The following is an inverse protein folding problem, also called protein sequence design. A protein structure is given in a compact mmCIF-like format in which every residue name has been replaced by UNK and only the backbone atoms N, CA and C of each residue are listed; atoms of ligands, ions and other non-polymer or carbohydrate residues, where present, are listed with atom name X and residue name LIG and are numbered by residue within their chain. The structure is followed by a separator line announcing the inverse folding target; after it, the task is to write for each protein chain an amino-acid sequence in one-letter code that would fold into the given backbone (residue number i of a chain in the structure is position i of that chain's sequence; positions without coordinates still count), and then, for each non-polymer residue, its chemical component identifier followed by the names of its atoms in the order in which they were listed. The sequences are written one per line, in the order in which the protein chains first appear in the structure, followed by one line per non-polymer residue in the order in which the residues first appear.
data_IF_572701553356
#
_entry.id   IF_572701553356
#
_cell.length_a   1.000
_cell.length_b   1.000
_cell.length_c   1.000
_cell.angle_alpha   90.00
_cell.angle_beta   90.00
_cell.angle_gamma   90.00
#
_symmetry.space_group_name_H-M   'P 1'
#
loop_
_entity.id
_entity.type
_entity.pdbx_description
1 polymer ?
#
# COMPACT_ATOMS: atom_id res chain seq x y z
N UNK A 1 23.08 3.79 53.28
CA UNK A 1 22.15 4.46 52.07
C UNK A 1 21.53 2.81 51.65
N UNK A 2 20.40 3.13 52.11
CA UNK A 2 19.32 1.56 51.46
C UNK A 2 19.15 1.73 50.42
N UNK A 3 19.68 0.52 49.48
CA UNK A 3 18.79 -0.07 48.22
C UNK A 3 17.56 -0.13 48.09
N UNK A 4 16.68 0.33 47.66
CA UNK A 4 15.40 0.38 47.01
C UNK A 4 15.41 -0.84 46.01
N UNK A 5 15.07 -1.97 46.05
CA UNK A 5 14.80 -2.40 44.59
C UNK A 5 13.54 -2.56 44.21
N UNK A 6 13.56 -2.13 43.01
CA UNK A 6 11.89 -1.77 41.64
C UNK A 6 11.72 -2.69 41.19
N UNK A 7 10.88 -3.83 41.46
CA UNK A 7 9.92 -4.69 40.90
C UNK A 7 9.74 -4.05 39.94
N UNK A 8 9.44 -4.36 38.74
CA UNK A 8 9.34 -4.24 37.35
C UNK A 8 8.19 -5.18 37.16
N UNK A 9 7.09 -4.74 37.23
CA UNK A 9 5.48 -5.95 36.72
C UNK A 9 5.74 -5.48 35.36
N UNK A 10 6.26 -6.40 34.05
CA UNK A 10 5.44 -6.21 32.95
C UNK A 10 4.55 -6.95 32.99
N UNK A 11 3.55 -6.30 32.66
CA UNK A 11 2.41 -6.45 31.98
C UNK A 11 2.06 -6.53 30.39
N UNK A 12 2.40 -7.91 30.14
CA UNK A 12 1.82 -8.43 28.65
C UNK A 12 0.35 -8.83 28.42
N UNK A 13 -0.28 -7.90 28.45
CA UNK A 13 -1.54 -7.67 27.20
C UNK A 13 -1.26 -8.77 26.26
N UNK A 14 -2.12 -9.46 26.48
CA UNK A 14 -2.23 -10.45 24.80
C UNK A 14 -3.04 -9.54 23.38
N UNK A 15 -2.39 -9.38 22.84
CA UNK A 15 -2.82 -8.77 21.32
C UNK A 15 -3.81 -9.50 21.27
N UNK A 16 -5.16 -9.24 21.41
CA UNK A 16 -6.67 -9.38 21.06
C UNK A 16 -6.13 -9.21 19.58
N UNK A 17 -6.33 -10.20 18.49
CA UNK A 17 -6.74 -9.68 17.15
C UNK A 17 -8.01 -8.85 17.39
N UNK A 18 -8.31 -8.21 16.92
CA UNK A 18 -9.18 -7.04 17.24
C UNK A 18 -10.08 -7.32 16.19
N UNK A 19 -11.26 -8.07 16.38
CA UNK A 19 -12.27 -8.99 15.85
C UNK A 19 -12.85 -7.24 15.19
N UNK A 20 -12.96 -7.46 13.57
CA UNK A 20 -13.69 -6.48 13.14
C UNK A 20 -15.22 -6.35 13.06
N UNK A 21 -15.44 -5.48 13.97
CA UNK A 21 -16.75 -5.71 14.48
C UNK A 21 -17.59 -4.61 13.41
N UNK A 22 -18.69 -5.63 12.85
CA UNK A 22 -19.46 -5.32 11.56
C UNK A 22 -20.68 -4.28 12.10
N UNK A 23 -21.70 -4.28 11.24
CA UNK A 23 -22.40 -3.22 11.36
C UNK A 23 -22.84 -3.35 10.26
N UNK A 24 -24.06 -3.87 10.77
CA UNK A 24 -25.25 -4.28 9.40
C UNK A 24 -25.70 -3.07 8.46
N UNK A 25 -26.41 -2.79 7.75
CA UNK A 25 -27.17 -1.51 6.83
C UNK A 25 -27.99 -2.36 6.33
N UNK A 26 -28.96 -0.76 5.81
CA UNK A 26 -29.68 -1.47 4.96
C UNK A 26 -29.72 -1.52 3.71
N UNK A 27 -30.21 -2.17 2.48
CA UNK A 27 -30.02 -2.52 1.41
C UNK A 27 -29.79 -1.67 0.01
N UNK A 28 -30.14 0.01 0.49
CA UNK A 28 -29.41 0.91 0.08
C UNK A 28 -28.89 2.37 1.01
N UNK A 29 -28.11 1.65 1.68
CA UNK A 29 -26.87 2.90 2.29
C UNK A 29 -26.40 3.24 1.39
N UNK A 30 -25.74 4.34 1.86
CA UNK A 30 -24.72 5.41 1.00
C UNK A 30 -23.88 6.15 1.78
N UNK A 31 -23.61 7.33 1.65
CA UNK A 31 -23.27 8.16 2.70
C UNK A 31 -22.41 7.85 4.19
N UNK A 32 -21.12 8.15 5.22
CA UNK A 32 -21.17 7.63 6.18
C UNK A 32 -20.46 8.68 6.86
N UNK A 33 -21.00 8.76 7.98
CA UNK A 33 -20.73 9.93 8.78
C UNK A 33 -20.14 9.39 10.69
N UNK A 34 -19.26 9.99 11.70
CA UNK A 34 -19.67 10.12 12.96
C UNK A 34 -19.54 10.96 13.83
N UNK A 35 -20.13 11.26 14.54
CA UNK A 35 -20.61 12.41 15.35
C UNK A 35 -19.64 12.43 16.82
N UNK A 36 -18.79 11.24 16.78
CA UNK A 36 -17.73 11.32 18.16
C UNK A 36 -18.24 9.86 18.71
N UNK A 37 -19.72 9.56 18.71
CA UNK A 37 -20.05 8.07 19.22
C UNK A 37 -20.76 7.47 19.07
N UNK A 38 -21.76 7.72 17.34
CA UNK A 38 -21.84 6.90 16.86
C UNK A 38 -22.43 7.27 15.25
N UNK A 39 -22.57 5.90 14.56
CA UNK A 39 -21.69 5.41 12.93
C UNK A 39 -23.42 6.82 12.48
N UNK A 40 -23.42 7.68 11.43
CA UNK A 40 -24.90 7.74 10.77
C UNK A 40 -24.70 7.49 9.62
N UNK A 41 -26.02 7.21 8.44
CA UNK A 41 -25.91 6.63 7.24
C UNK A 41 -26.55 7.10 6.56
N UNK A 42 -27.21 7.54 5.51
CA UNK A 42 -28.22 7.93 4.56
C UNK A 42 -28.91 6.46 3.95
N UNK A 43 -29.91 6.15 4.33
CA UNK A 43 -30.72 5.08 3.47
C UNK A 43 -31.22 6.05 2.56
N UNK A 44 -31.24 5.49 0.93
CA UNK A 44 -31.68 6.35 -0.37
C UNK A 44 -32.96 5.63 -0.71
N UNK A 45 -33.78 4.75 0.09
CA UNK A 45 -35.18 4.19 -0.23
C UNK A 45 -35.71 4.58 0.75
N UNK A 46 -35.49 4.27 2.03
CA UNK A 46 -36.28 5.00 3.13
C UNK A 46 -36.30 7.10 2.81
N UNK A 47 -35.43 7.19 2.59
CA UNK A 47 -35.17 9.19 2.42
C UNK A 47 -35.25 9.53 3.54
N UNK A 48 -34.03 8.76 4.99
CA UNK A 48 -33.86 8.55 5.78
C UNK A 48 -32.39 8.70 6.13
N UNK A 49 -31.89 9.53 7.21
CA UNK A 49 -30.46 9.20 7.74
C UNK A 49 -30.92 8.21 8.87
N UNK A 50 -29.35 7.47 9.46
CA UNK A 50 -29.81 6.42 10.07
C UNK A 50 -28.79 6.63 11.10
N UNK A 51 -29.24 6.99 12.36
CA UNK A 51 -28.27 6.70 13.23
C UNK A 51 -27.90 5.77 14.00
N UNK A 52 -26.49 4.67 14.11
CA UNK A 52 -26.11 3.39 14.35
C UNK A 52 -25.17 3.63 15.83
N UNK A 53 -25.74 2.97 17.02
CA UNK A 53 -24.77 2.70 18.18
C UNK A 53 -23.55 2.19 18.15
N UNK A 54 -22.57 1.87 19.10
CA UNK A 54 -21.72 0.49 19.22
C UNK A 54 -22.41 -0.53 19.27
N UNK A 55 -23.60 -0.84 20.19
CA UNK A 55 -24.09 -2.24 19.89
C UNK A 55 -24.55 -2.38 18.56
N UNK A 56 -24.83 -1.32 17.49
CA UNK A 56 -25.95 -2.03 16.47
C UNK A 56 -27.35 -1.29 16.05
N UNK A 57 -27.58 -1.23 17.22
CA UNK A 57 -28.79 -0.52 17.40
C UNK A 57 -29.26 0.19 16.46
N UNK A 58 -30.39 0.99 16.00
CA UNK A 58 -30.67 1.48 14.60
C UNK A 58 -31.39 2.82 15.09
N UNK A 59 -31.65 3.82 15.09
CA UNK A 59 -33.04 5.41 15.52
C UNK A 59 -32.73 5.24 13.61
N UNK A 60 -33.65 6.13 13.01
CA UNK A 60 -34.20 6.12 11.77
C UNK A 60 -34.50 8.32 12.00
N UNK A 61 -34.35 8.90 11.11
CA UNK A 61 -34.86 9.86 11.33
C UNK A 61 -35.00 10.27 9.80
N UNK A 62 -36.42 10.71 9.47
CA UNK A 62 -37.08 10.36 8.02
C UNK A 62 -37.04 11.79 7.92
N UNK A 63 -36.16 11.95 6.43
CA UNK A 63 -36.45 13.74 6.41
C UNK A 63 -37.60 13.89 4.74
N UNK A 64 -37.65 12.92 4.04
CA UNK A 64 -38.76 12.71 3.37
C UNK A 64 -38.29 13.64 2.23
N UNK A 65 -36.73 13.68 1.69
CA UNK A 65 -36.24 14.03 0.58
C UNK A 65 -35.72 12.63 -0.69
N UNK A 66 -36.23 13.16 -1.63
CA UNK A 66 -35.20 12.20 -2.61
C UNK A 66 -33.70 12.72 -2.98
N UNK A 67 -33.05 11.61 -3.12
CA UNK A 67 -31.84 12.18 -3.65
C UNK A 67 -30.53 12.32 -2.63
N UNK A 68 -31.17 11.76 -1.22
CA UNK A 68 -30.00 12.03 -0.24
C UNK A 68 -28.58 11.33 -0.61
N UNK A 69 -27.53 11.92 -0.42
CA UNK A 69 -26.45 10.92 -0.34
C UNK A 69 -25.11 11.33 0.12
N UNK A 70 -24.99 12.33 0.58
CA UNK A 70 -23.81 13.34 0.72
C UNK A 70 -23.89 12.98 2.28
N UNK A 71 -23.49 12.71 3.47
CA UNK A 71 -23.57 12.84 5.16
C UNK A 71 -21.97 13.09 5.17
N UNK A 72 -21.89 14.31 6.54
CA UNK A 72 -20.71 14.55 7.19
C UNK A 72 -20.90 14.69 7.97
N UNK A 73 -19.78 14.80 9.55
CA UNK A 73 -20.30 15.54 10.74
C UNK A 73 -19.58 16.82 10.98
N UNK A 74 -19.75 18.37 10.94
CA UNK A 74 -19.42 19.42 11.37
C UNK A 74 -18.55 19.15 12.42
N UNK A 75 -17.50 18.98 12.93
CA UNK A 75 -17.08 18.78 14.26
C UNK A 75 -16.86 20.69 14.83
N UNK A 76 -17.06 21.82 13.98
CA UNK A 76 -17.18 22.78 14.67
C UNK A 76 -17.78 22.95 15.23
N UNK A 77 -19.02 22.68 14.45
CA UNK A 77 -20.87 23.15 14.66
C UNK A 77 -21.17 22.50 15.45
N UNK A 78 -20.97 20.63 15.75
CA UNK A 78 -21.23 19.63 16.19
C UNK A 78 -23.01 19.28 15.51
N UNK A 79 -22.82 19.51 14.13
CA UNK A 79 -23.75 19.17 13.40
C UNK A 79 -23.61 18.43 12.34
N UNK A 80 -24.90 17.57 12.02
CA UNK A 80 -24.78 16.42 11.20
C UNK A 80 -25.40 17.37 9.74
N UNK A 81 -24.03 17.09 8.62
CA UNK A 81 -24.23 17.86 7.26
C UNK A 81 -25.33 16.93 6.23
N UNK A 82 -26.38 16.83 5.82
CA UNK A 82 -26.94 16.20 5.22
C UNK A 82 -26.79 17.03 3.26
N UNK A 83 -26.34 16.23 2.44
CA UNK A 83 -26.47 17.09 1.23
C UNK A 83 -27.86 16.32 0.43
N UNK A 84 -29.16 17.46 -0.18
CA UNK A 84 -30.13 17.28 -0.92
C UNK A 84 -30.12 18.07 -1.98
N UNK A 85 -31.02 17.88 -3.24
CA UNK A 85 -31.05 18.34 -4.33
C UNK A 85 -30.93 20.17 -4.02
N UNK A 86 -30.18 20.72 -4.56
CA UNK A 86 -29.79 22.55 -4.18
C UNK A 86 -29.86 22.88 -2.53
N UNK A 87 -29.57 22.32 -1.80
CA UNK A 87 -29.06 22.50 -0.42
C UNK A 87 -28.29 21.32 0.33
N UNK A 88 -28.12 21.98 1.63
CA UNK A 88 -27.07 21.40 2.18
C UNK A 88 -28.22 21.76 3.95
N UNK A 89 -28.60 20.03 4.60
CA UNK A 89 -29.52 20.30 5.81
C UNK A 89 -28.29 20.39 7.02
N UNK A 90 -28.57 21.13 8.08
CA UNK A 90 -27.78 21.00 9.34
C UNK A 90 -28.70 20.54 10.26
N UNK A 91 -28.35 19.52 10.84
CA UNK A 91 -29.56 18.58 11.63
C UNK A 91 -28.30 18.54 12.93
N UNK A 92 -29.01 18.88 14.17
CA UNK A 92 -28.78 18.29 15.39
C UNK A 92 -28.47 16.60 15.62
N UNK A 93 -27.64 16.39 16.11
CA UNK A 93 -27.15 14.64 16.10
C UNK A 93 -28.08 14.05 17.34
N UNK A 94 -28.58 15.08 18.43
CA UNK A 94 -29.29 14.46 19.58
C UNK A 94 -31.02 14.58 18.92
N UNK A 95 -31.30 15.23 18.46
CA UNK A 95 -33.06 14.82 17.96
C UNK A 95 -33.28 14.59 16.27
N UNK A 96 -32.18 14.71 15.97
CA UNK A 96 -32.42 14.55 14.27
C UNK A 96 -32.86 15.64 13.19
N UNK A 97 -33.34 17.03 14.14
CA UNK A 97 -34.00 18.05 13.77
C UNK A 97 -33.23 19.04 13.08
N UNK A 98 -33.52 19.66 11.98
CA UNK A 98 -33.11 20.18 10.50
C UNK A 98 -33.04 21.98 11.27
N UNK A 99 -31.85 22.26 11.65
CA UNK A 99 -31.69 23.05 12.40
C UNK A 99 -31.37 24.38 11.63
N UNK A 100 -30.73 24.26 10.23
CA UNK A 100 -30.26 25.39 9.12
C UNK A 100 -30.70 24.73 7.75
N UNK A 101 -30.32 25.28 6.59
CA UNK A 101 -30.61 25.41 5.55
C UNK A 101 -29.66 26.20 4.46
N UNK A 102 -28.44 25.85 3.91
CA UNK A 102 -27.90 25.86 3.07
C UNK A 102 -28.21 26.07 1.40
N UNK A 103 -28.47 26.87 0.74
CA UNK A 103 -28.44 27.12 -0.49
C UNK A 103 -27.10 26.73 -1.53
N UNK A 104 -27.17 25.57 -2.52
CA UNK A 104 -26.10 25.74 -2.97
C UNK A 104 -26.57 25.11 -4.52
N UNK A 105 -25.40 25.27 -5.98
CA UNK A 105 -25.80 25.31 -7.42
C UNK A 105 -26.19 24.25 -7.63
N UNK A 106 -26.06 22.99 -6.94
CA UNK A 106 -25.90 21.70 -7.37
C UNK A 106 -26.85 21.07 -6.72
N UNK A 107 -27.50 20.11 -8.19
CA UNK A 107 -28.75 19.45 -7.75
C UNK A 107 -28.24 17.75 -7.73
N UNK A 108 -27.16 17.56 -7.74
CA UNK A 108 -26.46 15.76 -7.66
C UNK A 108 -25.28 15.28 -7.19
N UNK A 109 -25.12 15.91 -5.81
CA UNK A 109 -23.99 15.63 -4.63
C UNK A 109 -24.15 14.13 -4.58
N UNK A 110 -22.93 13.44 -4.33
CA UNK A 110 -22.24 12.14 -3.90
C UNK A 110 -21.98 12.26 -2.21
N UNK A 111 -21.15 13.11 -2.11
CA UNK A 111 -20.69 13.26 -0.96
C UNK A 111 -20.02 15.00 -0.50
N UNK A 112 -20.10 15.10 0.71
CA UNK A 112 -19.73 16.70 1.42
C UNK A 112 -18.99 15.84 2.61
N UNK A 113 -17.53 17.09 2.53
CA UNK A 113 -16.89 17.10 3.73
C UNK A 113 -16.36 18.39 4.18
N UNK A 114 -16.69 18.76 5.74
CA UNK A 114 -16.64 19.77 6.65
C UNK A 114 -14.69 20.02 6.73
N UNK A 115 -14.18 21.05 6.12
CA UNK A 115 -12.59 21.43 6.53
C UNK A 115 -12.53 23.02 6.59
N UNK A 116 -12.56 23.12 8.01
CA UNK A 116 -12.25 24.72 8.07
C UNK A 116 -13.43 25.37 7.98
N UNK A 117 -13.71 26.60 7.45
CA UNK A 117 -14.78 27.31 6.74
C UNK A 117 -15.10 26.83 5.69
N UNK A 118 -14.44 25.56 5.16
CA UNK A 118 -15.10 25.33 3.32
C UNK A 118 -15.54 23.69 3.64
N UNK A 119 -16.55 24.03 1.90
CA UNK A 119 -17.21 22.41 2.38
C UNK A 119 -16.92 21.73 1.07
N UNK A 120 -16.00 20.66 1.03
CA UNK A 120 -16.33 19.92 -0.50
C UNK A 120 -17.29 19.45 -0.86
N UNK A 121 -17.71 19.58 -1.54
CA UNK A 121 -18.87 18.92 -2.32
C UNK A 121 -19.00 18.27 -3.49
N UNK A 122 -18.76 16.42 -3.15
CA UNK A 122 -18.91 15.69 -4.61
C UNK A 122 -19.57 15.76 -5.55
N UNK A 123 -19.37 16.53 -6.77
CA UNK A 123 -20.60 16.61 -7.79
C UNK A 123 -20.87 15.67 -8.63
N UNK A 124 -21.93 14.75 -8.84
CA UNK A 124 -21.56 13.55 -9.60
C UNK A 124 -21.87 13.93 -11.22
N UNK A 125 -22.56 15.00 -11.65
CA UNK A 125 -22.75 15.25 -12.73
C UNK A 125 -21.34 15.38 -13.60
N UNK A 126 -20.51 16.40 -12.74
CA UNK A 126 -19.39 16.65 -13.57
C UNK A 126 -18.22 15.90 -12.68
N UNK A 127 -18.03 14.83 -11.55
CA UNK A 127 -17.39 14.25 -11.06
C UNK A 127 -15.86 15.12 -10.47
N UNK A 128 -16.19 16.39 -10.34
CA UNK A 128 -15.50 17.32 -9.39
C UNK A 128 -16.01 17.38 -7.97
N UNK A 129 -14.77 17.74 -7.46
CA UNK A 129 -15.05 18.66 -5.99
C UNK A 129 -15.14 20.11 -6.13
N UNK A 130 -16.56 20.40 -5.61
CA UNK A 130 -16.76 21.80 -5.76
C UNK A 130 -16.18 22.55 -3.86
N UNK A 131 -15.89 23.24 -3.93
CA UNK A 131 -15.44 24.09 -2.84
C UNK A 131 -16.23 25.23 -2.37
N UNK A 132 -17.31 25.01 -1.66
CA UNK A 132 -18.30 26.15 -1.12
C UNK A 132 -17.40 26.61 0.27
N UNK A 133 -17.14 28.18 0.19
CA UNK A 133 -16.70 28.92 1.06
C UNK A 133 -18.23 29.18 1.77
N UNK A 134 -18.47 29.13 3.47
CA UNK A 134 -19.60 29.32 4.06
C UNK A 134 -19.79 30.64 4.61
N UNK A 135 -18.50 31.22 4.01
CA UNK A 135 -18.18 32.87 4.63
C UNK A 135 -18.85 33.52 3.54
N UNK A 136 -18.58 33.37 1.93
CA UNK A 136 -19.49 34.26 1.07
C UNK A 136 -20.45 33.55 0.61
N UNK A 137 -20.78 32.60 1.14
CA UNK A 137 -21.81 31.29 0.34
C UNK A 137 -21.60 31.38 -1.00
N UNK A 138 -20.55 31.10 -1.67
CA UNK A 138 -20.30 31.40 -3.24
C UNK A 138 -19.73 29.52 -3.84
N UNK A 139 -19.61 29.05 -4.33
CA UNK A 139 -18.48 28.42 -4.88
C UNK A 139 -17.25 29.05 -5.34
N UNK A 140 -16.25 28.37 -4.80
CA UNK A 140 -15.03 29.50 -4.83
C UNK A 140 -13.54 28.51 -5.77
N UNK A 141 -14.27 27.69 -6.79
CA UNK A 141 -13.22 26.39 -6.85
C UNK A 141 -13.85 25.30 -6.76
N UNK A 142 -12.47 23.97 -7.98
CA UNK A 142 -12.36 22.47 -7.17
C UNK A 142 -11.68 22.05 -8.11
N UNK A 143 -11.63 20.91 -7.90
CA UNK A 143 -10.74 20.28 -8.46
C UNK A 143 -11.34 18.71 -9.49
N UNK A 144 -11.39 18.04 -10.69
CA UNK A 144 -11.57 16.79 -10.74
C UNK A 144 -10.92 15.47 -10.15
N UNK A 145 -11.59 14.66 -9.50
CA UNK A 145 -11.34 13.45 -8.99
C UNK A 145 -10.54 12.78 -9.99
N UNK A 146 -10.49 12.45 -11.40
CA UNK A 146 -10.27 11.80 -12.79
C UNK A 146 -10.54 10.29 -12.55
N UNK A 147 -11.33 10.13 -11.72
CA UNK A 147 -12.28 8.82 -11.37
C UNK A 147 -13.49 8.32 -11.98
N UNK A 148 -14.01 7.50 -12.07
CA UNK A 148 -15.08 6.84 -12.72
C UNK A 148 -16.36 6.87 -12.49
N UNK A 149 -15.97 6.72 -10.50
CA UNK A 149 -17.35 6.39 -10.62
C UNK A 149 -17.34 6.89 -8.82
N UNK A 150 -16.90 7.92 -8.52
CA UNK A 150 -16.72 8.56 -7.28
C UNK A 150 -18.10 8.72 -6.55
N UNK A 151 -18.26 8.09 -5.47
CA UNK A 151 -19.49 7.63 -4.50
C UNK A 151 -19.64 8.55 -3.00
N UNK A 152 -18.31 9.29 -2.11
CA UNK A 152 -18.74 9.33 -1.28
C UNK A 152 -17.30 10.24 -0.90
N UNK A 153 -17.26 11.30 -0.05
CA UNK A 153 -15.71 12.31 0.39
C UNK A 153 -16.30 12.79 1.84
N UNK A 154 -14.89 12.05 2.49
CA UNK A 154 -14.54 12.79 3.63
C UNK A 154 -13.34 13.29 3.59
N UNK A 155 -13.02 14.01 4.74
CA UNK A 155 -12.07 14.63 5.49
C UNK A 155 -11.09 13.78 6.65
N UNK A 156 -9.92 13.44 6.45
CA UNK A 156 -9.13 13.50 7.74
C UNK A 156 -7.66 13.01 7.54
N UNK A 157 -7.24 13.08 8.09
CA UNK A 157 -5.38 13.16 8.27
C UNK A 157 -5.14 14.60 7.03
N UNK A 158 -5.33 15.65 7.41
CA UNK A 158 -4.91 16.50 6.27
C UNK A 158 -5.00 16.54 4.81
N UNK A 159 -6.15 15.54 4.51
CA UNK A 159 -6.28 15.08 3.23
C UNK A 159 -8.01 14.99 2.91
N UNK A 160 -8.34 14.58 1.75
CA UNK A 160 -9.69 14.43 1.22
C UNK A 160 -9.46 13.29 0.95
N UNK A 161 -10.43 12.01 1.18
CA UNK A 161 -10.63 10.66 1.17
C UNK A 161 -11.79 10.30 0.23
N UNK A 162 -11.59 9.79 -0.95
CA UNK A 162 -12.79 9.80 -2.27
C UNK A 162 -12.67 8.35 -2.49
N UNK A 163 -14.03 7.74 -2.45
CA UNK A 163 -14.51 6.87 -2.63
C UNK A 163 -14.47 6.33 -4.29
N UNK A 164 -14.45 5.03 -4.61
CA UNK A 164 -14.55 5.22 -6.10
C UNK A 164 -14.76 4.13 -6.60
N UNK A 165 -16.07 3.56 -6.68
CA UNK A 165 -17.31 2.37 -7.05
C UNK A 165 -16.90 1.49 -8.22
N UNK A 166 -16.05 2.00 -9.32
CA UNK A 166 -15.70 1.36 -10.96
C UNK A 166 -14.73 0.68 -10.35
N UNK A 167 -13.59 0.82 -9.50
CA UNK A 167 -12.53 0.26 -9.22
C UNK A 167 -12.37 -0.38 -7.21
N UNK A 168 -13.24 0.39 -6.80
CA UNK A 168 -13.60 -0.27 -5.29
C UNK A 168 -12.24 0.31 -4.83
N UNK A 169 -11.95 1.48 -4.77
CA UNK A 169 -10.42 1.92 -4.44
C UNK A 169 -11.59 3.58 -3.26
N UNK A 170 -9.84 3.42 -2.45
CA UNK A 170 -10.18 4.90 -1.98
C UNK A 170 -9.24 5.60 -2.05
N UNK A 171 -9.41 6.88 -2.36
CA UNK A 171 -7.90 7.45 -3.17
C UNK A 171 -8.37 9.24 -1.93
N UNK A 172 -6.90 9.33 -1.82
CA UNK A 172 -6.30 10.56 -0.73
C UNK A 172 -5.73 11.47 -1.72
N UNK A 173 -6.62 12.77 -1.19
CA UNK A 173 -6.40 14.07 -2.07
C UNK A 173 -5.98 15.08 -1.48
N UNK A 174 -4.67 15.53 -1.94
CA UNK A 174 -4.40 16.87 -1.58
C UNK A 174 -5.06 17.91 -1.32
N UNK A 175 -5.64 18.42 -0.10
CA UNK A 175 -6.53 19.72 -0.21
C UNK A 175 -6.05 20.99 -1.29
N UNK A 176 -5.15 21.10 -1.12
CA UNK A 176 -4.65 22.36 -1.87
C UNK A 176 -4.34 22.23 -3.55
N UNK A 177 -4.11 21.28 -4.05
CA UNK A 177 -3.85 20.89 -5.17
C UNK A 177 -4.70 20.07 -5.97
N UNK A 178 -5.70 19.36 -5.36
CA UNK A 178 -6.29 18.69 -5.86
C UNK A 178 -5.66 17.11 -6.45
N UNK A 179 -4.91 16.92 -6.33
CA UNK A 179 -4.17 15.59 -6.54
C UNK A 179 -4.24 14.43 -5.77
N UNK A 180 -4.06 13.53 -6.48
CA UNK A 180 -4.11 11.90 -5.84
C UNK A 180 -2.54 11.64 -5.20
N UNK A 181 -2.03 11.45 -3.47
CA UNK A 181 -1.72 11.28 -2.78
C UNK A 181 -1.57 9.80 -2.67
N UNK A 182 -2.50 9.23 -2.30
CA UNK A 182 -2.60 7.81 -2.17
C UNK A 182 -3.84 6.97 -2.39
N UNK A 183 -3.42 5.79 -2.45
CA UNK A 183 -5.15 5.03 -2.40
C UNK A 183 -5.08 3.98 -1.75
N UNK A 184 -6.20 3.16 -1.58
CA UNK A 184 -6.48 2.38 -0.54
C UNK A 184 -7.10 1.12 -1.57
N UNK A 185 -6.71 -0.21 -1.88
CA UNK A 185 -7.35 -0.99 -2.36
C UNK A 185 -8.41 -1.54 -1.59
N UNK A 186 -9.73 -1.97 -1.91
CA UNK A 186 -10.77 -2.90 -1.07
C UNK A 186 -10.88 -4.01 -1.41
N UNK A 187 -11.13 -5.22 -0.69
CA UNK A 187 -11.53 -6.49 -1.48
C UNK A 187 -13.48 -6.09 -1.24
N UNK A 188 -14.01 -5.25 -1.01
CA UNK A 188 -15.35 -5.13 -1.24
C UNK A 188 -15.74 -5.02 -2.61
N UNK A 189 -16.89 -4.91 -2.78
CA UNK A 189 -17.34 -5.20 -4.33
C UNK A 189 -18.58 -3.75 -4.67
N UNK A 190 -19.09 -3.30 -3.54
CA UNK A 190 -20.20 -1.92 -4.10
C UNK A 190 -19.56 -0.86 -3.15
N UNK A 191 -18.36 -0.48 -3.06
CA UNK A 191 -18.01 0.94 -1.94
C UNK A 191 -18.79 1.56 -2.35
N UNK A 192 -19.23 2.49 -0.85
CA UNK A 192 -19.90 3.28 -0.83
C UNK A 192 -19.59 4.81 0.07
N UNK A 193 -20.27 4.74 1.26
CA UNK A 193 -19.68 5.97 2.54
C UNK A 193 -18.33 5.71 2.50
N UNK A 194 -17.50 6.68 3.31
CA UNK A 194 -16.02 6.84 3.50
C UNK A 194 -16.08 7.46 4.58
N UNK A 195 -15.56 6.74 5.15
CA UNK A 195 -15.21 7.82 6.64
C UNK A 195 -13.65 7.63 7.50
N UNK A 196 -12.99 8.46 7.54
CA UNK A 196 -11.89 8.15 8.22
C UNK A 196 -11.61 8.90 9.70
N UNK A 197 -12.35 8.23 10.88
CA UNK A 197 -11.92 8.49 12.17
C UNK A 197 -10.81 7.71 12.79
N UNK A 198 -9.76 8.84 13.44
CA UNK A 198 -8.71 8.21 13.87
C UNK A 198 -7.61 7.61 12.81
N UNK A 199 -7.41 6.46 13.43
CA UNK A 199 -6.76 5.43 12.39
C UNK A 199 -7.32 4.52 12.01
N UNK A 200 -8.27 4.53 11.92
CA UNK A 200 -9.78 3.45 11.22
C UNK A 200 -10.25 4.44 9.89
N UNK A 201 -10.11 3.60 8.56
CA UNK A 201 -11.32 3.93 7.80
C UNK A 201 -11.95 2.96 7.99
N UNK A 202 -13.63 3.41 7.69
CA UNK A 202 -14.50 2.70 7.74
C UNK A 202 -15.10 2.56 6.10
N UNK A 203 -15.98 2.11 5.48
CA UNK A 203 -16.42 1.76 4.02
C UNK A 203 -17.61 1.62 4.58
N UNK A 204 -18.89 2.11 3.78
CA UNK A 204 -19.99 0.79 3.53
C UNK A 204 -19.90 0.12 2.36
N UNK A 205 -20.03 -1.71 2.68
CA UNK A 205 -20.29 -1.94 1.82
C UNK A 205 -21.50 -2.13 1.22
N UNK A 206 -22.72 -2.25 0.06
CA UNK A 206 -23.81 -1.97 -0.37
C UNK A 206 -24.21 -3.05 -0.51
N UNK A 207 -23.39 -4.29 -0.95
CA UNK A 207 -23.44 -5.16 -1.47
C UNK A 207 -23.99 -6.33 -0.45
N UNK A 208 -22.76 -6.17 0.64
CA UNK A 208 -22.99 -7.04 1.86
C UNK A 208 -24.20 -6.37 3.12
N UNK A 209 -23.97 -5.28 2.64
CA UNK A 209 -24.98 -4.64 3.67
C UNK A 209 -24.81 -4.07 4.99
N UNK A 210 -23.17 -3.78 5.37
CA UNK A 210 -22.19 -3.39 6.36
C UNK A 210 -21.29 -2.25 5.96
N UNK A 211 -21.19 -1.57 7.28
CA UNK A 211 -20.16 -0.69 8.00
C UNK A 211 -18.97 -1.96 7.70
N UNK A 212 -17.85 -1.59 6.90
CA UNK A 212 -16.59 -2.31 7.20
C UNK A 212 -15.65 -1.64 7.32
N UNK A 213 -14.70 -1.95 8.44
CA UNK A 213 -13.11 -1.63 8.97
C UNK A 213 -12.44 -1.77 7.49
N UNK A 214 -11.77 -1.20 6.75
CA UNK A 214 -10.32 -1.27 5.71
C UNK A 214 -8.91 -1.25 6.58
N UNK A 215 -8.37 -2.43 7.05
CA UNK A 215 -7.06 -1.89 7.36
C UNK A 215 -6.16 -1.91 6.75
N UNK A 216 -5.42 -0.73 6.48
CA UNK A 216 -4.05 -0.03 5.91
C UNK A 216 -3.10 0.73 6.33
N UNK A 217 -1.82 0.11 6.08
CA UNK A 217 -0.97 1.07 6.97
C UNK A 217 -0.35 2.44 5.94
N UNK A 218 -0.49 3.51 6.48
CA UNK A 218 -0.19 5.00 5.71
C UNK A 218 1.78 5.78 6.77
N UNK A 219 2.25 5.84 5.36
CA UNK A 219 3.77 6.22 5.82
C UNK A 219 3.52 7.22 5.11
N UNK A 220 5.01 8.29 5.25
CA UNK A 220 5.41 9.40 4.14
C UNK A 220 6.32 8.80 2.67
N UNK A 221 6.03 7.41 2.23
CA UNK A 221 6.44 7.22 1.26
C UNK A 221 5.26 5.79 0.18
N UNK A 222 4.67 5.56 1.09
CA UNK A 222 3.64 4.44 0.76
C UNK A 222 2.42 4.34 1.22
N UNK A 223 1.51 4.13 0.75
CA UNK A 223 -0.01 3.39 1.62
C UNK A 223 0.07 1.83 1.22
N UNK A 224 -0.15 0.92 2.13
CA UNK A 224 -0.12 -0.49 1.97
C UNK A 224 -1.79 -0.65 2.51
N UNK A 225 -2.41 -1.72 1.98
CA UNK A 225 -3.84 -1.85 2.28
C UNK A 225 -3.65 -3.36 2.00
N UNK A 226 -4.64 -4.23 2.49
CA UNK A 226 -4.67 -5.80 2.08
C UNK A 226 -3.89 -6.63 2.38
N UNK A 227 -4.33 -8.03 2.82
CA UNK A 227 -2.85 -8.51 3.52
C UNK A 227 -3.53 -9.91 2.66
N UNK A 228 -2.06 -11.17 1.94
CA UNK A 228 -2.48 -12.03 2.17
C UNK A 228 -1.00 -12.87 2.48
N UNK A 229 -1.20 -13.77 3.26
CA UNK A 229 -0.32 -14.39 3.77
C UNK A 229 -0.36 -15.93 3.25
N UNK A 230 0.98 -16.47 2.61
CA UNK A 230 1.55 -17.68 1.87
C UNK A 230 2.66 -18.26 3.01
N UNK A 231 2.02 -19.88 2.74
CA UNK A 231 3.12 -20.94 3.38
C UNK A 231 3.69 -21.07 2.24
N UNK A 232 5.08 -21.68 2.15
CA UNK A 232 5.82 -21.93 1.39
C UNK A 232 6.76 -23.14 1.80
N UNK A 233 6.67 -23.96 0.89
CA UNK A 233 8.01 -25.32 0.95
C UNK A 233 8.33 -24.96 -0.25
N UNK A 234 10.60 -24.37 -0.03
CA UNK A 234 10.64 -24.17 -1.37
C UNK A 234 12.20 -25.57 -0.91
N UNK A 235 12.25 -25.85 -3.05
CA UNK A 235 13.23 -26.59 -2.75
C UNK A 235 14.13 -26.17 -4.00
N UNK A 236 15.79 -26.32 -3.60
CA UNK A 236 16.59 -25.80 -4.62
C UNK A 236 17.25 -27.17 -5.16
N UNK A 237 17.55 -26.85 -6.40
CA UNK A 237 18.45 -28.05 -6.59
C UNK A 237 19.45 -27.54 -7.68
N UNK A 238 20.95 -27.47 -7.11
CA UNK A 238 22.28 -27.14 -7.85
C UNK A 238 23.22 -27.90 -7.90
N UNK A 239 24.53 -27.72 -8.33
CA UNK A 239 25.70 -28.64 -8.80
C UNK A 239 26.79 -27.70 -8.00
N UNK A 240 27.87 -28.85 -7.11
CA UNK A 240 28.79 -28.33 -6.76
C UNK A 240 29.88 -28.75 -7.92
N UNK A 241 30.69 -28.20 -8.08
CA UNK A 241 31.94 -28.51 -9.47
C UNK A 241 33.25 -29.33 -8.55
N UNK A 242 33.46 -28.65 -7.27
CA UNK A 242 34.31 -28.98 -6.26
C UNK A 242 33.90 -28.80 -4.79
N UNK A 243 34.70 -29.85 -4.48
CA UNK A 243 34.42 -29.31 -2.84
C UNK A 243 35.65 -29.17 -2.25
N UNK A 244 36.72 -27.88 -2.71
CA UNK A 244 37.63 -28.14 -2.42
C UNK A 244 38.38 -27.55 -1.11
N UNK A 245 38.68 -28.45 -0.37
CA UNK A 245 39.94 -27.74 1.19
C UNK A 245 38.80 -27.60 2.31
N UNK A 246 38.98 -27.75 3.62
CA UNK A 246 38.93 -27.04 4.60
C UNK A 246 38.22 -25.37 4.08
N UNK A 247 36.91 -25.43 4.86
CA UNK A 247 36.50 -23.25 5.00
C UNK A 247 35.64 -23.09 3.99
N UNK A 248 35.34 -24.02 2.89
CA UNK A 248 34.72 -23.72 1.66
C UNK A 248 33.06 -23.32 2.42
N UNK A 249 32.16 -23.06 1.48
CA UNK A 249 30.87 -22.26 2.37
C UNK A 249 29.94 -22.43 1.47
N UNK A 250 28.68 -22.39 1.21
CA UNK A 250 26.92 -22.35 0.88
C UNK A 250 26.63 -21.27 1.60
N UNK A 251 25.94 -20.70 1.10
CA UNK A 251 24.86 -19.22 1.65
C UNK A 251 23.82 -19.60 0.80
N UNK A 252 22.64 -19.52 1.30
CA UNK A 252 20.84 -19.54 0.72
C UNK A 252 20.79 -18.05 1.31
N UNK A 253 20.51 -17.34 0.49
CA UNK A 253 19.63 -16.07 0.66
C UNK A 253 18.10 -16.25 1.55
N UNK A 254 17.74 -15.25 1.87
CA UNK A 254 16.21 -16.08 2.29
C UNK A 254 16.02 -14.69 1.56
N UNK A 255 13.94 -15.21 1.49
CA UNK A 255 13.14 -13.90 0.77
C UNK A 255 13.46 -12.77 1.37
N UNK A 256 13.45 -11.68 1.06
CA UNK A 256 13.21 -10.64 1.75
C UNK A 256 12.25 -9.96 2.49
N UNK A 257 12.90 -9.46 3.89
CA UNK A 257 11.80 -8.79 4.19
C UNK A 257 11.60 -7.67 4.95
N UNK A 258 11.00 -6.55 3.92
CA UNK A 258 11.06 -5.21 3.42
C UNK A 258 9.49 -4.66 3.75
N UNK A 259 9.26 -3.57 3.60
CA UNK A 259 8.34 -2.56 3.21
C UNK A 259 7.08 -3.31 2.89
N UNK A 260 7.33 -4.39 1.40
CA UNK A 260 6.95 -5.27 0.36
C UNK A 260 6.41 -6.38 0.95
N UNK A 261 7.02 -6.84 2.41
CA UNK A 261 6.51 -8.56 2.66
C UNK A 261 7.40 -8.86 3.64
N UNK A 262 6.89 -9.62 4.64
CA UNK A 262 7.21 -9.48 5.37
C UNK A 262 7.18 -11.34 6.14
N UNK A 263 8.55 -11.89 6.34
CA UNK A 263 8.91 -13.33 6.16
C UNK A 263 9.56 -13.47 7.50
N UNK A 264 8.64 -15.06 7.80
CA UNK A 264 8.65 -15.31 9.13
C UNK A 264 8.96 -16.86 8.89
N UNK A 265 10.01 -17.19 10.03
CA UNK A 265 9.93 -18.49 10.55
C UNK A 265 10.55 -19.35 9.35
N UNK A 266 11.64 -18.74 8.60
CA UNK A 266 13.07 -19.69 7.42
C UNK A 266 13.62 -20.60 8.52
N UNK A 267 13.03 -22.12 7.93
CA UNK A 267 13.50 -23.17 8.63
C UNK A 267 14.11 -23.99 7.77
N UNK A 268 15.35 -24.57 7.46
CA UNK A 268 15.92 -25.29 6.42
C UNK A 268 15.98 -26.74 6.84
N UNK A 269 15.55 -28.01 6.09
CA UNK A 269 15.22 -29.16 6.51
C UNK A 269 16.83 -29.77 7.34
N UNK A 270 17.64 -29.37 6.37
CA UNK A 270 18.98 -30.32 6.80
C UNK A 270 19.88 -28.89 7.87
N UNK A 271 20.24 -29.49 8.71
CA UNK A 271 20.63 -28.38 10.24
C UNK A 271 21.72 -28.23 10.28
N UNK A 272 23.04 -28.79 8.91
CA UNK A 272 24.08 -28.19 9.08
C UNK A 272 23.84 -26.50 8.50
N UNK A 273 22.44 -25.87 8.16
CA UNK A 273 22.65 -24.73 7.50
C UNK A 273 22.06 -24.17 8.62
N UNK A 274 22.96 -22.43 9.30
CA UNK A 274 23.04 -21.97 10.10
C UNK A 274 22.57 -20.64 9.92
N UNK A 275 21.74 -20.17 10.71
CA UNK A 275 21.58 -18.58 10.50
C UNK A 275 22.91 -17.23 10.38
N UNK A 276 23.13 -16.52 9.53
CA UNK A 276 24.17 -16.07 9.21
C UNK A 276 23.41 -14.40 8.52
N UNK A 277 24.55 -14.09 7.94
CA UNK A 277 24.48 -12.25 6.90
C UNK A 277 25.61 -12.45 6.06
N UNK A 278 25.08 -12.15 4.74
CA UNK A 278 26.14 -11.58 3.71
C UNK A 278 25.73 -10.31 2.97
N UNK A 279 26.61 -9.02 3.52
CA UNK A 279 26.54 -7.97 4.30
C UNK A 279 25.51 -7.96 4.94
N UNK A 280 24.30 -6.77 4.88
CA UNK A 280 23.07 -6.84 5.49
C UNK A 280 22.08 -7.85 5.20
N UNK A 281 21.99 -8.89 4.61
CA UNK A 281 21.11 -9.81 3.76
C UNK A 281 21.30 -11.04 4.62
N UNK A 282 20.01 -11.46 5.23
CA UNK A 282 20.03 -12.48 5.85
C UNK A 282 20.03 -13.82 4.94
N UNK A 283 21.21 -14.63 5.44
CA UNK A 283 21.33 -15.91 5.17
C UNK A 283 20.99 -17.02 6.04
N UNK A 284 21.00 -18.65 5.21
CA UNK A 284 21.51 -19.54 6.21
C UNK A 284 22.74 -19.94 5.50
N UNK A 285 23.65 -20.28 6.32
CA UNK A 285 24.98 -20.58 5.62
C UNK A 285 25.48 -22.03 6.32
N UNK A 286 25.84 -23.45 5.20
CA UNK A 286 26.62 -24.69 5.65
C UNK A 286 28.09 -23.98 5.21
N UNK A 287 28.86 -24.17 6.05
CA UNK A 287 30.18 -24.75 5.92
C UNK A 287 30.89 -26.48 5.43
N UNK A 288 31.22 -26.51 4.41
CA UNK A 288 31.39 -27.75 3.80
C UNK A 288 32.46 -28.34 4.66
N UNK A 289 32.98 -29.79 4.49
CA UNK A 289 33.28 -30.64 5.05
C UNK A 289 33.93 -31.46 4.37
N UNK A 290 35.08 -32.23 4.83
CA UNK A 290 35.28 -33.76 3.70
C UNK A 290 33.98 -34.54 3.84
N UNK A 291 33.29 -34.82 4.67
CA UNK A 291 32.30 -35.63 4.21
C UNK A 291 31.07 -34.63 2.89
N UNK A 292 31.08 -33.61 2.51
CA UNK A 292 30.21 -33.05 1.93
C UNK A 292 30.77 -33.65 0.38
N UNK A 293 29.97 -34.33 -0.45
CA UNK A 293 30.22 -34.38 -1.71
C UNK A 293 30.08 -33.20 -3.10
N UNK A 294 31.16 -33.35 -3.59
CA UNK A 294 30.61 -33.04 -4.93
C UNK A 294 29.65 -33.61 -6.22
N UNK A 295 28.61 -32.38 -6.91
CA UNK A 295 28.36 -33.03 -7.77
C UNK A 295 26.52 -32.28 -7.47
N UNK A 296 25.49 -33.17 -7.55
CA UNK A 296 23.99 -32.93 -7.02
C UNK A 296 23.60 -32.11 -5.51
N UNK A 297 23.21 -30.99 -5.33
CA UNK A 297 22.57 -30.52 -3.99
C UNK A 297 21.31 -30.26 -3.86
N UNK A 298 21.14 -30.79 -3.41
CA UNK A 298 19.21 -30.61 -2.75
C UNK A 298 18.58 -30.20 -1.46
N UNK A 299 18.35 -29.12 -1.46
CA UNK A 299 18.24 -28.04 0.14
C UNK A 299 16.72 -27.68 -0.18
N UNK A 300 16.16 -28.15 0.97
CA UNK A 300 14.75 -27.27 1.22
C UNK A 300 14.30 -26.77 2.59
N UNK A 301 13.65 -25.64 2.35
CA UNK A 301 13.11 -24.89 3.47
C UNK A 301 12.34 -24.22 3.75
N UNK A 302 11.48 -23.83 4.38
CA UNK A 302 10.03 -23.33 4.47
C UNK A 302 9.94 -22.03 5.48
N UNK A 303 8.98 -21.12 4.66
CA UNK A 303 8.82 -20.50 5.33
C UNK A 303 7.26 -19.88 5.37
N UNK A 304 7.18 -18.56 5.99
CA UNK A 304 5.78 -18.02 6.05
C UNK A 304 6.05 -16.19 5.05
N UNK A 305 5.18 -15.98 4.74
CA UNK A 305 5.15 -14.72 4.26
C UNK A 305 3.74 -14.03 4.24
N UNK A 306 3.77 -12.81 5.07
CA UNK A 306 2.94 -12.07 4.56
C UNK A 306 3.11 -10.54 3.91
N UNK A 307 1.98 -10.85 3.03
CA UNK A 307 2.26 -9.34 1.76
C UNK A 307 0.96 -9.04 1.77
N UNK A 308 1.29 -7.97 1.62
CA UNK A 308 0.04 -6.58 0.96
C UNK A 308 0.38 -5.90 0.14
N UNK A 309 -0.75 -5.49 -0.34
CA UNK A 309 -0.89 -4.38 -1.76
C UNK A 309 -0.14 -2.98 -1.45
N UNK A 310 1.25 -2.53 -1.96
CA UNK A 310 1.73 -1.18 -1.74
C UNK A 310 1.70 -0.29 -2.42
N UNK A 311 1.27 1.03 -2.49
CA UNK A 311 1.22 1.68 -3.49
C UNK A 311 2.10 2.93 -2.99
N UNK A 312 3.04 3.53 -3.83
CA UNK A 312 4.04 4.79 -3.59
C UNK A 312 3.52 5.67 -5.01
N UNK A 313 3.31 7.10 -4.18
CA UNK A 313 2.99 8.41 -4.64
C UNK A 313 4.00 9.29 -4.17
N UNK A 314 4.94 9.20 -5.17
CA UNK A 314 6.15 10.18 -5.18
C UNK A 314 5.46 12.32 -5.29
N UNK A 315 5.06 12.44 -3.92
CA UNK A 315 4.99 13.73 -4.14
C UNK A 315 5.99 14.97 -4.10
N UNK A 316 5.31 16.24 -4.26
CA UNK A 316 6.24 17.27 -4.55
C UNK A 316 6.71 17.44 -3.26
N UNK A 317 6.89 17.48 -1.99
CA UNK A 317 7.59 17.36 -1.02
C UNK A 317 9.06 16.53 -1.16
N UNK A 318 8.96 15.44 -1.76
CA UNK A 318 9.92 14.58 -2.73
C UNK A 318 10.78 15.18 -3.35
N UNK A 319 10.53 15.85 -4.33
CA UNK A 319 10.78 16.14 -5.32
C UNK A 319 11.96 17.30 -4.94
N UNK A 320 11.39 18.22 -4.73
CA UNK A 320 12.23 19.58 -4.00
C UNK A 320 13.36 18.91 -2.60
N UNK A 321 13.71 18.10 -2.45
CA UNK A 321 14.70 17.58 -1.35
C UNK A 321 15.92 17.30 -1.95
N UNK A 322 17.29 18.20 -2.25
CA UNK A 322 18.47 17.93 -1.93
C UNK A 322 18.90 16.79 -1.48
N UNK A 323 19.22 16.21 -2.05
CA UNK A 323 19.34 14.31 -1.34
C UNK A 323 21.28 13.91 -2.67
N UNK A 324 21.30 12.91 -1.88
CA UNK A 324 22.95 11.91 -2.52
C UNK A 324 22.10 10.84 -1.99
N UNK A 325 23.39 9.67 -3.06
CA UNK A 325 23.01 8.60 -2.91
C UNK A 325 23.75 8.41 -1.32
N UNK A 326 22.96 6.97 -0.55
CA UNK A 326 23.39 6.47 0.43
C UNK A 326 24.47 5.55 -0.09
N UNK A 327 25.53 5.64 0.85
CA UNK A 327 27.05 4.43 0.97
C UNK A 327 26.37 3.18 0.34
N UNK A 328 25.24 2.54 1.20
CA UNK A 328 24.54 1.18 0.88
C UNK A 328 24.30 1.03 -0.33
N UNK A 329 24.00 1.97 -1.15
CA UNK A 329 23.30 1.67 -2.79
C UNK A 329 24.41 2.07 -3.77
N UNK A 330 26.08 2.26 -3.35
CA UNK A 330 26.88 1.65 -3.82
C UNK A 330 27.53 0.51 -4.75
N UNK A 331 26.60 -0.42 -4.18
CA UNK A 331 26.95 -1.66 -4.93
C UNK A 331 25.72 -1.75 -5.96
N UNK A 332 25.30 -1.22 -6.04
CA UNK A 332 23.74 -1.35 -6.66
C UNK A 332 23.89 -0.80 -8.36
N UNK A 333 25.07 0.33 -8.59
CA UNK A 333 24.99 1.21 -9.90
C UNK A 333 26.73 1.18 -10.36
N UNK A 334 26.85 1.75 -11.28
CA UNK A 334 28.35 2.07 -11.93
C UNK A 334 28.21 3.45 -12.29
N UNK A 335 29.09 4.69 -11.89
CA UNK A 335 29.32 5.94 -11.84
C UNK A 335 29.29 6.14 -13.48
N UNK A 336 28.50 7.02 -14.19
CA UNK A 336 28.50 7.31 -15.96
C UNK A 336 29.98 7.76 -15.70
N UNK A 337 29.73 7.45 -17.27
CA UNK A 337 31.48 8.25 -18.25
C UNK A 337 31.29 9.46 -18.19
N UNK A 338 30.31 10.28 -18.19
CA UNK A 338 30.32 11.52 -18.37
C UNK A 338 29.41 12.26 -16.48
N UNK A 339 29.68 13.18 -16.26
CA UNK A 339 29.15 13.95 -15.09
C UNK A 339 27.37 14.43 -15.35
N UNK A 340 26.56 13.16 -15.25
CA UNK A 340 25.28 13.60 -15.44
C UNK A 340 24.60 14.18 -14.54
N UNK A 341 24.31 15.49 -13.96
CA UNK A 341 23.47 15.92 -13.03
C UNK A 341 22.35 15.95 -12.81
N UNK A 342 21.28 14.63 -12.91
CA UNK A 342 19.98 14.46 -12.94
C UNK A 342 19.11 15.23 -11.53
N UNK A 343 18.26 15.94 -12.11
CA UNK A 343 17.59 17.01 -10.60
C UNK A 343 16.13 15.16 -10.22
N UNK A 344 16.18 15.06 -9.14
CA UNK A 344 14.83 14.19 -8.69
C UNK A 344 13.87 14.02 -9.58
N UNK A 345 12.86 14.78 -10.33
CA UNK A 345 12.30 15.10 -11.22
C UNK A 345 12.73 14.02 -12.74
N UNK A 346 14.07 14.49 -13.00
CA UNK A 346 14.33 13.95 -14.36
C UNK A 346 14.41 12.49 -13.65
N UNK A 347 15.13 11.87 -13.10
CA UNK A 347 14.41 10.92 -12.46
C UNK A 347 13.25 9.49 -12.72
N UNK A 348 12.84 10.66 -12.22
CA UNK A 348 11.01 10.31 -13.03
C UNK A 348 10.56 9.98 -14.16
N UNK A 349 10.81 10.84 -14.42
CA UNK A 349 10.81 11.09 -16.17
C UNK A 349 11.36 10.36 -17.24
N UNK A 350 12.58 9.96 -16.48
CA UNK A 350 13.40 8.94 -17.21
C UNK A 350 13.15 7.43 -17.10
N UNK A 351 12.47 6.85 -15.29
CA UNK A 351 12.22 6.32 -15.26
C UNK A 351 10.97 6.07 -16.13
N UNK A 352 9.72 6.92 -15.93
CA UNK A 352 8.49 6.57 -16.71
C UNK A 352 8.89 6.37 -18.26
N UNK A 353 9.28 7.52 -18.95
CA UNK A 353 9.81 6.76 -20.08
C UNK A 353 10.97 5.59 -20.41
N UNK A 354 11.58 5.01 -19.87
CA UNK A 354 12.25 3.83 -20.14
C UNK A 354 10.84 2.64 -19.63
N UNK A 355 10.60 2.51 -19.09
CA UNK A 355 8.98 1.51 -18.62
C UNK A 355 8.40 1.71 -19.68
N UNK A 356 7.68 2.57 -20.62
CA UNK A 356 6.75 2.51 -21.82
C UNK A 356 8.08 2.61 -22.87
N UNK A 357 9.21 2.21 -22.95
CA UNK A 357 9.80 1.72 -24.58
C UNK A 357 10.63 0.45 -24.46
N UNK A 358 10.77 0.00 -22.50
CA UNK A 358 11.30 -0.92 -22.62
C UNK A 358 10.58 -2.24 -22.84
N UNK A 359 11.14 -3.32 -23.67
CA UNK A 359 10.49 -4.66 -24.13
C UNK A 359 10.66 -5.15 -23.06
N UNK A 360 11.84 -5.74 -22.46
CA UNK A 360 12.00 -6.27 -20.93
C UNK A 360 12.65 -5.96 -19.95
N UNK A 361 12.72 -6.65 -18.83
CA UNK A 361 13.39 -5.84 -17.58
C UNK A 361 14.78 -5.88 -17.83
N UNK A 362 15.60 -6.54 -18.63
CA UNK A 362 16.89 -6.85 -18.72
C UNK A 362 17.11 -5.49 -19.99
N UNK A 363 16.40 -4.79 -20.34
CA UNK A 363 16.73 -3.51 -21.63
C UNK A 363 16.20 -2.27 -20.29
N UNK A 364 15.43 -2.39 -19.65
CA UNK A 364 14.73 -1.41 -18.80
C UNK A 364 16.21 -0.86 -17.72
N UNK A 365 16.71 -2.36 -17.29
CA UNK A 365 17.69 -2.25 -16.30
C UNK A 365 19.36 -1.68 -17.01
N UNK A 366 19.44 -1.84 -18.13
CA UNK A 366 20.78 -1.29 -18.80
C UNK A 366 20.51 0.24 -19.35
N UNK A 367 18.86 0.39 -19.54
CA UNK A 367 18.74 2.07 -19.60
C UNK A 367 19.16 2.39 -18.11
N UNK A 368 18.54 2.29 -17.30
CA UNK A 368 18.77 2.67 -15.79
C UNK A 368 20.27 2.51 -15.49
N UNK A 369 21.34 1.65 -15.75
CA UNK A 369 22.26 1.75 -15.03
C UNK A 369 23.13 2.71 -16.50
N UNK A 370 22.80 2.74 -17.66
CA UNK A 370 23.84 3.89 -18.59
C UNK A 370 23.33 5.11 -17.65
N UNK A 371 22.09 5.41 -17.49
CA UNK A 371 21.87 6.85 -16.33
C UNK A 371 22.46 6.67 -14.98
N UNK A 372 23.59 5.61 -14.40
CA UNK A 372 23.72 5.79 -13.34
C UNK A 372 23.06 5.57 -12.04
N UNK A 373 21.71 5.01 -12.60
CA UNK A 373 20.92 4.76 -11.59
C UNK A 373 20.59 3.42 -10.93
N UNK A 374 20.56 3.37 -9.78
CA UNK A 374 20.95 1.89 -8.66
C UNK A 374 19.51 1.31 -8.86
N UNK A 375 19.57 -0.21 -9.27
CA UNK A 375 18.56 -1.03 -9.34
C UNK A 375 19.60 -2.49 -8.90
N UNK A 376 18.13 -2.75 -8.41
CA UNK A 376 18.15 -4.01 -7.95
C UNK A 376 17.14 -5.18 -8.56
N UNK A 377 17.98 -6.11 -9.00
CA UNK A 377 17.20 -7.40 -9.94
C UNK A 377 16.88 -8.17 -8.22
N UNK A 378 15.49 -8.76 -8.56
CA UNK A 378 14.73 -9.53 -7.69
C UNK A 378 14.13 -10.78 -8.80
N UNK A 379 13.84 -12.03 -8.27
CA UNK A 379 13.18 -12.96 -8.20
C UNK A 379 11.80 -13.19 -7.77
N UNK A 380 10.69 -13.94 -8.33
CA UNK A 380 9.53 -13.76 -7.17
C UNK A 380 8.76 -14.51 -8.04
N UNK A 381 7.59 -14.73 -7.70
CA UNK A 381 6.46 -15.50 -7.45
C UNK A 381 5.41 -14.84 -7.54
N UNK A 382 4.96 -14.97 -8.89
CA UNK A 382 3.61 -13.93 -9.01
C UNK A 382 2.01 -15.22 -8.96
N UNK A 383 0.95 -14.73 -8.31
CA UNK A 383 -0.07 -15.55 -8.03
C UNK A 383 -0.81 -14.88 -8.61
N UNK A 384 -1.50 -14.22 -9.86
CA UNK A 384 -2.48 -13.96 -10.53
C UNK A 384 -3.79 -15.19 -10.84
N UNK A 385 -4.81 -15.02 -10.29
CA UNK A 385 -5.85 -15.64 -10.40
C UNK A 385 -6.51 -16.27 -11.67
N UNK A 386 -6.49 -17.50 -11.96
CA UNK A 386 -6.55 -17.94 -13.56
C UNK A 386 -5.59 -18.02 -14.49
N UNK A 387 -4.21 -17.50 -14.04
CA UNK A 387 -3.37 -18.41 -14.72
C UNK A 387 -1.80 -18.90 -13.84
N UNK A 388 -1.33 -19.88 -14.18
CA UNK A 388 -0.18 -20.50 -13.41
C UNK A 388 0.24 -19.35 -12.81
N UNK A 389 0.88 -20.26 -11.63
CA UNK A 389 1.91 -19.72 -10.75
C UNK A 389 3.22 -19.95 -11.81
N UNK A 390 3.72 -18.54 -11.65
CA UNK A 390 5.11 -18.41 -12.46
C UNK A 390 6.27 -17.82 -11.39
N UNK A 391 7.04 -18.36 -11.57
CA UNK A 391 9.10 -17.48 -11.53
C UNK A 391 8.67 -16.32 -12.08
N UNK A 392 9.01 -15.48 -11.77
CA UNK A 392 9.43 -13.97 -12.92
C UNK A 392 10.07 -13.16 -12.22
N UNK A 393 10.82 -12.61 -13.80
CA UNK A 393 12.28 -11.53 -13.07
C UNK A 393 11.54 -10.17 -12.81
N UNK A 394 11.66 -9.51 -12.02
CA UNK A 394 11.71 -8.11 -11.51
C UNK A 394 12.40 -7.61 -11.13
N UNK A 395 12.61 -5.69 -10.70
CA UNK A 395 13.77 -4.96 -10.38
C UNK A 395 12.96 -4.01 -9.21
N UNK A 396 13.81 -3.36 -8.80
CA UNK A 396 13.67 -2.04 -7.77
C UNK A 396 14.85 -0.87 -8.43
N UNK A 397 14.14 0.47 -8.26
CA UNK A 397 14.78 1.37 -8.53
C UNK A 397 14.67 2.09 -7.66
N UNK A 398 16.21 2.37 -7.39
CA UNK A 398 16.23 3.46 -6.16
C UNK A 398 16.20 5.34 -7.06
N UNK A 399 15.18 5.48 -6.35
CA UNK A 399 14.77 6.80 -6.34
C UNK A 399 15.46 7.80 -5.36
N UNK A 400 16.49 9.14 -5.95
CA UNK A 400 16.90 9.76 -5.02
C UNK A 400 16.52 10.81 -4.03
N UNK A 401 16.68 10.50 -2.93
CA UNK A 401 15.37 11.03 -2.20
C UNK A 401 14.37 10.38 -1.60
N UNK A 402 13.98 9.65 -1.80
CA UNK A 402 12.59 8.76 -1.72
C UNK A 402 13.35 7.22 -1.34
N UNK A 403 14.17 6.56 -2.04
CA UNK A 403 14.40 5.14 -1.49
C UNK A 403 14.13 4.11 -2.37
N UNK A 404 13.92 2.45 -2.36
CA UNK A 404 14.18 1.56 -3.37
C UNK A 404 12.61 1.75 -3.54
N UNK A 405 12.13 1.61 -4.97
CA UNK A 405 10.49 0.94 -5.52
C UNK A 405 10.63 0.67 -6.49
N UNK A 406 9.92 -0.48 -6.24
CA UNK A 406 9.83 -1.61 -7.03
C UNK A 406 8.92 -1.87 -8.45
N UNK A 407 9.50 -1.87 -9.62
CA UNK A 407 9.30 -1.57 -11.17
C UNK A 407 8.01 -3.04 -11.33
N UNK A 408 6.96 -2.76 -10.73
CA UNK A 408 5.74 -3.89 -10.86
C UNK A 408 5.72 -4.90 -12.58
N UNK A 409 5.12 -3.42 -13.70
CA UNK A 409 4.75 -4.31 -15.07
C UNK A 409 5.90 -2.69 -15.89
N UNK A 410 5.89 -3.26 -17.04
CA UNK A 410 6.29 -2.53 -18.35
C UNK A 410 5.23 -1.97 -19.06
N UNK A 411 5.24 -1.09 -19.83
CA UNK A 411 4.40 -1.12 -20.90
C UNK A 411 3.60 -0.62 -20.14
N UNK A 412 3.26 0.91 -19.51
CA UNK A 412 2.38 1.45 -18.85
C UNK A 412 1.28 1.84 -19.56
N UNK A 413 0.24 1.57 -19.69
CA UNK A 413 -0.88 2.50 -20.10
C UNK A 413 -1.22 4.23 -19.91
N UNK A 414 -1.16 3.88 -20.91
CA UNK A 414 -1.33 5.91 -21.72
C UNK A 414 -1.94 7.21 -20.36
N UNK A 415 -2.58 6.55 -19.52
CA UNK A 415 -3.15 7.12 -18.31
C UNK A 415 -2.33 7.24 -17.16
N UNK A 416 -1.20 6.65 -16.73
CA UNK A 416 -0.19 5.57 -15.81
C UNK A 416 0.37 7.36 -15.20
N UNK A 417 -0.07 7.89 -14.42
CA UNK A 417 0.70 9.00 -13.38
C UNK A 417 2.17 8.33 -13.44
N UNK A 418 3.10 9.32 -13.96
CA UNK A 418 4.51 9.06 -13.67
C UNK A 418 5.05 8.85 -12.03
N UNK A 419 4.66 9.18 -11.25
CA UNK A 419 4.59 9.48 -9.78
C UNK A 419 3.96 8.24 -9.05
N UNK A 420 3.56 6.93 -9.94
CA UNK A 420 2.39 5.97 -8.98
C UNK A 420 3.57 4.42 -9.24
N UNK A 421 3.29 3.94 -8.23
CA UNK A 421 4.26 2.94 -8.10
C UNK A 421 3.49 1.61 -7.50
N UNK A 422 3.70 0.71 -7.80
CA UNK A 422 2.82 -0.46 -6.88
C UNK A 422 3.58 -1.73 -6.90
N UNK A 423 3.30 -2.71 -5.69
CA UNK A 423 3.37 -3.76 -5.93
C UNK A 423 2.38 -4.66 -5.20
N UNK A 424 1.92 -5.48 -5.96
CA UNK A 424 0.39 -6.65 -5.49
C UNK A 424 1.00 -7.66 -4.49
N UNK A 425 0.11 -7.74 -3.35
CA UNK A 425 -0.24 -8.86 -2.55
C UNK A 425 0.35 -9.52 -3.36
N UNK A 426 -0.06 -10.67 -4.40
CA UNK A 426 0.31 -11.38 -4.87
C UNK A 426 1.53 -11.79 -5.69
N UNK A 427 2.13 -10.56 -5.77
CA UNK A 427 3.70 -10.94 -5.79
C UNK A 427 4.72 -11.32 -4.56
N UNK A 428 5.19 -12.55 -4.57
CA UNK A 428 6.02 -13.30 -3.57
C UNK A 428 7.58 -12.75 -3.76
N UNK A 429 8.69 -11.81 -3.10
CA UNK A 429 10.29 -12.09 -3.58
C UNK A 429 10.66 -13.18 -3.29
N UNK A 430 11.83 -13.90 -4.19
CA UNK A 430 12.30 -14.74 -3.16
C UNK A 430 13.39 -15.12 -3.41
N UNK A 431 14.37 -13.82 -3.80
CA UNK A 431 15.50 -13.13 -3.52
C UNK A 431 16.30 -12.36 -4.15
N UNK A 432 16.92 -11.64 -3.41
CA UNK A 432 17.12 -10.27 -4.42
C UNK A 432 18.64 -10.43 -4.54
N UNK A 433 19.52 -9.40 -5.66
CA UNK A 433 20.71 -9.20 -5.78
C UNK A 433 21.58 -8.47 -4.96
N UNK A 434 22.48 -8.85 -4.62
CA UNK A 434 23.25 -8.20 -3.66
C UNK A 434 23.92 -7.06 -4.14
N UNK A 435 23.86 -7.14 -5.18
CA UNK A 435 24.85 -5.69 -5.85
C UNK A 435 24.22 -5.87 -7.45
N UNK A 436 24.63 -4.98 -8.11
CA UNK A 436 24.47 -4.65 -9.57
C UNK A 436 24.64 -6.14 -10.60
N UNK A 437 25.09 -6.92 -9.97
CA UNK A 437 25.05 -8.37 -11.08
C UNK A 437 24.00 -8.77 -10.94
N UNK A 438 23.41 -9.44 -12.18
CA UNK A 438 22.02 -10.55 -11.75
C UNK A 438 22.34 -11.76 -10.83
N UNK A 439 21.64 -11.90 -10.13
CA UNK A 439 21.33 -13.20 -9.48
C UNK A 439 20.57 -14.30 -10.06
N UNK A 440 21.27 -15.34 -10.42
CA UNK A 440 20.54 -16.00 -11.10
C UNK A 440 19.55 -17.25 -10.11
N UNK A 441 20.03 -17.09 -8.95
CA UNK A 441 19.71 -18.11 -7.82
C UNK A 441 19.62 -17.30 -6.78
N UNK A 442 19.35 -18.26 -5.57
CA UNK A 442 19.39 -17.51 -4.24
C UNK A 442 20.72 -18.18 -3.71
N UNK A 443 21.46 -19.40 -4.32
CA UNK A 443 22.16 -19.54 -3.93
C UNK A 443 23.89 -19.24 -4.40
N UNK A 444 24.83 -18.88 -3.04
CA UNK A 444 26.56 -18.45 -3.24
C UNK A 444 27.22 -19.28 -2.44
N UNK A 445 28.05 -19.69 -3.41
CA UNK A 445 29.24 -20.21 -2.85
C UNK A 445 30.50 -19.25 -2.74
N UNK A 446 31.45 -19.95 -1.43
CA UNK A 446 32.78 -19.44 -1.52
C UNK A 446 33.50 -20.41 -1.61
N UNK A 447 34.80 -20.38 -1.96
CA UNK A 447 35.80 -21.77 -1.70
C UNK A 447 36.47 -21.54 -0.44
N UNK A 448 36.92 -20.42 -0.06
CA UNK A 448 37.62 -20.06 1.81
C UNK A 448 36.70 -18.68 2.14
N UNK A 449 37.01 -18.58 3.29
CA UNK A 449 37.13 -16.82 4.11
C UNK A 449 36.94 -15.79 3.08
N UNK A 450 38.44 -15.60 2.23
CA UNK A 450 38.80 -14.65 1.45
C UNK A 450 38.16 -14.15 0.38
N UNK A 451 37.54 -15.40 -0.34
CA UNK A 451 37.37 -15.77 -1.66
C UNK A 451 35.82 -15.41 -1.88
N UNK A 452 35.49 -14.01 -3.21
CA UNK A 452 34.29 -13.17 -3.05
C UNK A 452 33.40 -14.63 -3.47
N UNK A 453 32.11 -14.37 -3.37
CA UNK A 453 30.90 -14.95 -3.13
C UNK A 453 30.30 -14.84 -4.57
N UNK A 454 30.28 -16.51 -5.23
CA UNK A 454 29.95 -16.48 -6.58
C UNK A 454 28.47 -17.20 -6.75
N UNK A 455 27.82 -16.63 -7.16
CA UNK A 455 26.39 -16.95 -7.44
C UNK A 455 26.34 -18.13 -8.27
N UNK A 456 25.83 -19.26 -7.69
CA UNK A 456 25.35 -20.76 -8.27
C UNK A 456 23.92 -20.99 -8.98
N UNK A 457 24.15 -21.32 -10.34
CA UNK A 457 22.41 -21.85 -11.02
C UNK A 457 21.90 -22.50 -9.96
N UNK A 458 20.64 -22.43 -9.43
CA UNK A 458 19.79 -23.34 -9.04
C UNK A 458 18.48 -23.44 -9.59
N UNK A 459 17.78 -24.73 -9.92
CA UNK A 459 16.50 -25.02 -9.99
C UNK A 459 15.63 -24.50 -8.99
N UNK A 460 14.50 -23.89 -8.76
CA UNK A 460 14.03 -23.78 -7.96
C UNK A 460 12.61 -24.47 -7.88
N UNK A 461 12.12 -25.07 -7.52
CA UNK A 461 10.39 -25.79 -6.90
C UNK A 461 9.80 -25.18 -5.56
N UNK A 462 8.53 -24.59 -5.83
CA UNK A 462 7.73 -24.70 -4.38
C UNK A 462 6.53 -25.42 -3.89
N UNK A 463 5.99 -25.35 -3.02
CA UNK A 463 4.97 -25.79 -2.88
C UNK A 463 4.32 -24.81 -2.05
N UNK A 464 2.90 -24.55 -2.16
CA UNK A 464 2.08 -23.43 -1.55
C UNK A 464 0.85 -24.87 -0.55
N UNK A 465 1.35 -24.36 0.83
CA UNK A 465 0.21 -25.62 2.21
C UNK A 465 -1.11 -24.52 2.00
#
# INVERSE_FOLDING_TARGET
MKRFLIFLLIFTFPILAQESKEYKLSDKAYGLAWDGVNFWYIDTNRRAIIKINEIGEQEIYNLGLANLRGISFDSREGKILVVAPKQILKLDPNSGGITDKISIPLANVAGIASVGNYYYILDLDSGKVQIYDQSTSLLIGGFFTDRTRPRDICYGRDSLWISDSADNSIYRYDTKTGKITGSIKTNLRSVRGVLLSGSKLWVVDRENKEIKNIPFIETERFIASGEEEFNLEVTLKFKLDSVSLSKAQIAILHPPSNEQQRIRGVKFTDVSYSPSFIQRNRVHLKKLSIEDLPGEQVVKYKFSSKNQFIKYYVTDDYLDKEASYPNDVVSFYEKPKEDIKLTTRDYLDLIYQARQTSISFSDFKEIMKTNGIPVQSFRMIRFEKGKPKSIVDSLSVFLLGYGWIPIADLGLGNNTDKRYFEKKETDLILYQSLNLKNSISPVYFRKDANSEWENLPAEITYKIK
#
